data_IF_495572338913
#
_entry.id   IF_495572338913
#
_cell.length_a   1.000
_cell.length_b   1.000
_cell.length_c   1.000
_cell.angle_alpha   90.00
_cell.angle_beta   90.00
_cell.angle_gamma   90.00
#
_symmetry.space_group_name_H-M   'P 1'
#
loop_
_entity.id
_entity.type
_entity.pdbx_description
1 polymer ?
#
# COMPACT_ATOMS: atom_id res chain seq x y z
N UNK A 1 -9.75 -14.60 10.82
CA UNK A 1 -11.25 -15.12 9.61
C UNK A 1 -11.76 -14.04 9.14
N UNK A 2 -12.63 -13.98 7.97
CA UNK A 2 -12.76 -13.23 6.49
C UNK A 2 -13.59 -11.71 7.76
N UNK A 3 -14.44 -12.20 8.98
CA UNK A 3 -14.59 -10.43 9.81
C UNK A 3 -13.12 -10.12 10.41
N UNK A 4 -11.80 -10.35 10.31
CA UNK A 4 -11.20 -9.41 10.74
C UNK A 4 -10.08 -9.28 10.04
N UNK A 5 -9.95 -9.79 8.14
CA UNK A 5 -9.50 -9.01 7.23
C UNK A 5 -10.52 -7.96 6.65
N UNK A 6 -11.59 -8.13 6.43
CA UNK A 6 -12.69 -7.26 5.78
C UNK A 6 -12.59 -8.11 4.40
N UNK A 7 -12.66 -9.26 4.42
CA UNK A 7 -12.67 -9.58 3.09
C UNK A 7 -14.29 -10.48 3.04
N UNK A 8 -15.11 -10.62 1.32
CA UNK A 8 -15.79 -11.39 1.69
C UNK A 8 -15.91 -13.25 2.31
N UNK A 9 -17.19 -13.50 1.94
CA UNK A 9 -16.66 -14.80 2.62
C UNK A 9 -16.18 -15.96 1.61
N UNK A 10 -15.34 -16.71 2.36
CA UNK A 10 -14.86 -17.68 1.45
C UNK A 10 -13.00 -16.90 0.61
N UNK A 11 -13.08 -15.71 0.93
CA UNK A 11 -12.06 -15.25 0.46
C UNK A 11 -10.92 -14.92 1.73
N UNK A 12 -9.48 -15.26 1.12
CA UNK A 12 -8.73 -15.04 2.08
C UNK A 12 -7.39 -14.70 1.69
N UNK A 13 -6.12 -13.82 2.39
CA UNK A 13 -5.22 -13.42 2.20
C UNK A 13 -4.00 -14.57 2.60
N UNK A 14 -3.52 -15.18 1.14
CA UNK A 14 -2.08 -15.74 1.40
C UNK A 14 -1.17 -15.18 0.84
N UNK A 15 0.23 -15.70 1.14
CA UNK A 15 1.49 -15.25 0.71
C UNK A 15 1.88 -15.89 -0.46
N UNK A 16 2.25 -15.12 -1.58
CA UNK A 16 3.20 -15.97 -2.84
C UNK A 16 4.28 -16.75 -2.38
N UNK A 17 4.99 -17.79 -2.79
CA UNK A 17 6.01 -18.36 -2.69
C UNK A 17 7.10 -17.46 -3.41
N UNK A 18 7.29 -17.21 -4.36
CA UNK A 18 8.42 -16.34 -5.10
C UNK A 18 8.53 -14.94 -4.73
N UNK A 19 7.73 -14.20 -4.98
CA UNK A 19 7.34 -12.74 -4.43
C UNK A 19 7.26 -12.49 -3.13
N UNK A 20 7.04 -13.45 -2.28
CA UNK A 20 6.81 -13.11 -0.89
C UNK A 20 5.41 -12.01 -0.82
N UNK A 21 5.05 -11.83 -1.61
CA UNK A 21 3.75 -10.98 -1.61
C UNK A 21 2.51 -11.65 -0.82
N UNK A 22 1.32 -10.97 -0.45
CA UNK A 22 -0.10 -11.62 0.24
C UNK A 22 -0.57 -11.35 -1.60
N UNK A 23 -1.58 -12.55 -1.58
CA UNK A 23 -2.60 -12.25 -2.27
C UNK A 23 -3.61 -12.56 -2.10
N UNK A 24 -5.05 -12.33 -3.07
CA UNK A 24 -6.35 -12.94 -2.15
C UNK A 24 -6.87 -14.18 -2.76
N UNK A 25 -7.00 -15.19 -1.96
CA UNK A 25 -7.44 -16.65 -2.87
C UNK A 25 -8.78 -17.00 -2.49
N UNK A 26 -9.70 -16.79 -3.18
CA UNK A 26 -11.00 -18.04 -2.73
C UNK A 26 -10.93 -19.14 -2.76
N UNK A 27 -11.35 -20.29 -1.73
CA UNK A 27 -10.71 -20.94 -1.28
C UNK A 27 -11.63 -22.48 -1.70
N UNK A 28 -12.80 -21.92 -2.36
CA UNK A 28 -14.22 -22.83 -3.05
C UNK A 28 -13.40 -22.84 -4.56
N UNK A 29 -13.43 -21.64 -5.19
CA UNK A 29 -13.47 -21.65 -6.65
C UNK A 29 -11.57 -21.65 -6.94
N UNK A 30 -11.30 -21.42 -6.52
CA UNK A 30 -9.41 -21.57 -6.46
C UNK A 30 -9.30 -20.31 -7.07
N UNK A 31 -9.98 -19.70 -7.13
CA UNK A 31 -9.67 -18.20 -7.74
C UNK A 31 -8.72 -17.77 -6.91
N UNK A 32 -7.53 -17.08 -7.48
CA UNK A 32 -6.28 -16.07 -6.67
C UNK A 32 -6.22 -14.38 -8.23
N UNK A 33 -6.06 -13.75 -6.97
CA UNK A 33 -5.65 -12.43 -7.81
C UNK A 33 -5.14 -11.44 -6.69
N UNK A 34 -4.53 -10.10 -7.36
CA UNK A 34 -4.12 -9.36 -6.72
C UNK A 34 -4.31 -7.74 -5.71
N UNK A 35 -5.75 -7.98 -6.47
CA UNK A 35 -6.58 -7.04 -5.95
C UNK A 35 -7.58 -7.54 -4.91
N UNK A 36 -7.78 -6.73 -4.02
CA UNK A 36 -9.26 -7.37 -3.20
C UNK A 36 -10.31 -7.81 -3.74
N UNK A 37 -11.20 -8.32 -3.78
CA UNK A 37 -12.53 -8.79 -4.34
C UNK A 37 -13.71 -7.64 -3.63
N UNK A 38 -14.42 -7.43 -4.95
CA UNK A 38 -15.71 -6.55 -4.70
C UNK A 38 -16.40 -7.04 -3.25
N UNK A 39 -16.56 -6.29 -2.59
CA UNK A 39 -17.44 -6.47 -1.32
C UNK A 39 -16.35 -6.44 -0.40
N UNK A 40 -15.09 -6.09 -0.11
CA UNK A 40 -14.07 -5.93 0.78
C UNK A 40 -14.29 -4.94 1.45
N UNK A 41 -14.35 -4.79 2.78
CA UNK A 41 -13.81 -3.75 3.51
C UNK A 41 -12.99 -2.90 3.50
N UNK A 42 -12.50 -1.76 2.78
CA UNK A 42 -11.30 -0.93 2.68
C UNK A 42 -10.83 -0.53 4.01
N UNK A 43 -11.45 -0.46 4.90
CA UNK A 43 -10.31 0.21 6.24
C UNK A 43 -9.75 -0.95 6.94
N UNK A 44 -11.07 -1.95 7.48
CA UNK A 44 -10.32 -3.21 7.51
C UNK A 44 -9.51 -4.34 6.90
N UNK A 45 -9.53 -3.83 5.57
CA UNK A 45 -8.12 -4.63 4.85
C UNK A 45 -7.33 -3.75 5.45
N UNK A 46 -7.23 -2.31 4.98
CA UNK A 46 -5.96 -1.55 5.77
C UNK A 46 -5.44 -2.01 6.54
N UNK A 47 -5.91 -1.59 7.61
CA UNK A 47 -5.94 -2.27 9.24
C UNK A 47 -4.99 -3.47 9.08
N UNK A 48 -5.49 -4.59 8.75
CA UNK A 48 -5.41 -5.94 8.52
C UNK A 48 -4.23 -5.94 7.85
N UNK A 49 -3.84 -5.31 6.49
CA UNK A 49 -2.44 -5.43 6.03
C UNK A 49 -1.62 -4.98 6.51
N UNK A 50 -1.65 -3.25 6.81
CA UNK A 50 -1.08 -2.48 8.01
C UNK A 50 -0.39 -3.41 9.08
N UNK A 51 -0.96 -4.15 9.82
CA UNK A 51 -0.76 -5.11 11.05
C UNK A 51 0.09 -6.45 10.52
N UNK A 52 -0.39 -7.17 9.47
CA UNK A 52 0.04 -8.32 9.17
C UNK A 52 1.35 -8.37 8.02
N UNK A 53 0.82 -7.46 7.42
CA UNK A 53 1.46 -7.55 6.22
C UNK A 53 2.73 -6.81 5.41
N UNK A 54 2.41 -5.34 6.15
CA UNK A 54 3.66 -4.13 6.04
C UNK A 54 4.74 -4.54 6.86
N UNK A 55 5.84 -4.23 5.77
CA UNK A 55 7.29 -4.37 6.52
C UNK A 55 7.19 -2.92 7.31
N UNK A 56 7.40 -3.55 8.51
CA UNK A 56 6.87 -2.92 10.06
C UNK A 56 8.66 -2.01 9.68
N UNK A 57 9.14 -0.74 9.54
CA UNK A 57 11.02 -0.44 9.92
C UNK A 57 11.69 -1.56 8.40
N UNK A 58 11.09 -1.70 7.12
CA UNK A 58 12.08 -1.59 6.13
C UNK A 58 13.48 -0.52 6.17
N UNK A 59 14.66 -0.73 6.37
CA UNK A 59 15.33 0.33 6.61
C UNK A 59 15.64 -0.23 5.04
N UNK A 60 15.94 1.12 4.34
CA UNK A 60 16.28 0.96 2.73
C UNK A 60 17.79 -0.07 2.81
N UNK A 61 17.22 -1.08 1.63
CA UNK A 61 18.48 -2.71 1.51
C UNK A 61 19.45 -2.05 1.10
N UNK A 62 20.37 -2.29 2.11
CA UNK A 62 21.76 -1.97 1.71
C UNK A 62 21.85 -1.78 0.37
N UNK A 63 22.73 -0.19 -0.39
CA UNK A 63 22.61 -0.14 -1.49
C UNK A 63 23.87 -0.78 -2.08
N UNK A 64 23.68 -1.94 -2.36
CA UNK A 64 24.35 -2.76 -3.60
C UNK A 64 24.71 -1.93 -5.10
N UNK A 65 26.18 -1.20 -4.56
CA UNK A 65 25.93 -0.21 -5.98
C UNK A 65 26.02 -1.17 -7.17
N UNK A 66 24.87 -0.88 -8.05
CA UNK A 66 24.87 -1.73 -9.76
C UNK A 66 25.15 0.00 -10.23
N UNK A 67 26.52 0.09 -10.69
CA UNK A 67 26.97 1.47 -12.01
C UNK A 67 25.80 1.67 -12.58
N UNK A 68 25.62 2.79 -12.11
CA UNK A 68 24.80 3.64 -13.29
C UNK A 68 23.16 3.50 -12.97
N UNK A 69 22.51 2.64 -11.75
CA UNK A 69 21.01 2.69 -11.41
C UNK A 69 21.19 3.70 -9.98
N UNK A 70 19.98 4.14 -9.94
CA UNK A 70 19.05 4.74 -8.95
C UNK A 70 18.37 3.94 -8.01
N UNK A 71 18.26 4.23 -6.77
CA UNK A 71 17.01 3.72 -5.80
C UNK A 71 16.05 4.75 -5.68
N UNK A 72 15.30 4.60 -6.11
CA UNK A 72 14.13 5.14 -5.42
C UNK A 72 13.01 4.93 -4.59
N UNK A 73 12.33 5.59 -3.31
CA UNK A 73 10.62 5.09 -2.94
C UNK A 73 9.75 5.94 -3.55
N UNK A 74 9.32 5.13 -3.33
CA UNK A 74 7.51 6.58 -3.95
C UNK A 74 6.20 6.26 -3.13
N UNK A 75 5.47 7.08 -3.06
CA UNK A 75 3.99 7.42 -2.29
C UNK A 75 3.02 7.18 -3.99
N UNK A 76 1.85 6.63 -4.27
CA UNK A 76 1.38 7.13 -5.60
C UNK A 76 -0.15 6.93 -4.79
N UNK A 77 -0.71 7.98 -5.29
CA UNK A 77 -1.78 7.70 -4.45
C UNK A 77 -2.76 7.89 -6.50
N UNK A 78 -3.71 6.98 -6.84
CA UNK A 78 -4.57 6.79 -7.59
C UNK A 78 -5.85 7.39 -7.71
N UNK A 79 -6.51 7.81 -8.97
CA UNK A 79 -7.92 8.59 -8.95
C UNK A 79 -8.47 7.44 -9.93
N UNK A 80 -10.11 8.00 -10.46
CA UNK A 80 -10.80 7.11 -11.25
C UNK A 80 -10.45 7.08 -12.93
N UNK A 81 -9.48 8.00 -13.07
CA UNK A 81 -8.69 8.11 -14.93
C UNK A 81 -7.41 7.40 -14.95
N UNK A 82 -7.03 6.86 -13.49
CA UNK A 82 -5.68 6.32 -13.72
C UNK A 82 -5.64 4.95 -14.44
N UNK A 83 -5.36 4.71 -14.99
CA UNK A 83 -4.84 3.65 -16.63
C UNK A 83 -5.62 2.12 -15.72
N UNK A 84 -5.25 1.88 -14.80
CA UNK A 84 -5.82 0.86 -13.26
C UNK A 84 -6.54 1.51 -12.08
N UNK A 85 -7.90 2.21 -11.77
CA UNK A 85 -8.33 2.51 -10.91
C UNK A 85 -8.92 1.58 -9.92
N UNK A 86 -7.52 0.91 -9.57
CA UNK A 86 -7.61 -0.62 -8.16
C UNK A 86 -6.61 -0.14 -7.82
N UNK A 87 -6.54 -0.78 -6.05
CA UNK A 87 -4.85 -0.99 -6.06
C UNK A 87 -4.83 -2.67 -4.77
N UNK A 88 -4.45 -2.39 -4.10
CA UNK A 88 -4.13 -3.52 -2.90
C UNK A 88 -5.07 -3.25 -1.98
N UNK A 89 -5.40 -1.85 -1.74
CA UNK A 89 -6.29 -1.51 -0.44
C UNK A 89 -7.82 -0.83 -0.97
N UNK A 90 -8.07 -0.64 -2.32
CA UNK A 90 -9.18 -0.42 -2.68
C UNK A 90 -9.42 -1.00 -3.87
N UNK A 91 -10.73 -1.94 -4.22
CA UNK A 91 -10.93 -2.74 -5.14
C UNK A 91 -11.22 -1.53 -6.52
N UNK A 92 -12.09 -0.32 -5.95
CA UNK A 92 -12.02 0.16 -7.42
C UNK A 92 -12.29 1.82 -6.72
N UNK A 93 -11.54 2.42 -7.51
CA UNK A 93 -10.33 3.75 -6.93
C UNK A 93 -11.65 4.61 -7.36
N UNK A 94 -12.78 5.76 -6.80
CA UNK A 94 -13.29 6.38 -7.50
C UNK A 94 -13.50 8.25 -7.55
N UNK A 95 -12.17 8.03 -6.74
CA UNK A 95 -11.45 9.55 -6.03
C UNK A 95 -11.02 10.68 -7.49
N UNK A 96 -11.37 11.68 -7.78
CA UNK A 96 -10.76 12.78 -8.34
C UNK A 96 -9.69 12.71 -8.78
N UNK A 97 -8.91 13.52 -9.85
CA UNK A 97 -7.74 13.71 -9.73
C UNK A 97 -6.84 14.94 -8.84
N UNK A 98 -8.17 15.72 -8.88
CA UNK A 98 -7.75 16.96 -7.74
C UNK A 98 -8.17 16.20 -6.21
N UNK A 99 -8.72 15.39 -5.58
CA UNK A 99 -9.12 15.11 -4.71
C UNK A 99 -7.55 13.92 -4.55
N UNK A 100 -7.27 13.27 -5.38
CA UNK A 100 -5.77 12.79 -5.45
C UNK A 100 -4.59 13.67 -5.10
N UNK A 101 -4.26 14.80 -5.89
CA UNK A 101 -3.63 15.74 -5.94
C UNK A 101 -3.49 16.72 -4.30
N UNK A 102 -5.22 16.45 -3.63
CA UNK A 102 -4.92 17.09 -2.28
C UNK A 102 -4.32 15.69 -1.36
N UNK A 103 -4.44 14.30 -1.62
CA UNK A 103 -4.23 13.97 -1.13
C UNK A 103 -2.34 13.78 -0.52
N UNK A 104 -2.06 13.54 -2.17
CA UNK A 104 -0.47 13.48 -2.47
C UNK A 104 0.02 14.90 -1.79
N UNK A 105 -0.35 16.02 -1.46
CA UNK A 105 0.54 17.30 -1.11
C UNK A 105 -0.12 17.44 0.27
N UNK A 106 -0.93 16.99 1.33
CA UNK A 106 -0.97 17.21 2.78
C UNK A 106 -0.29 15.45 2.71
N UNK A 107 0.28 14.51 2.40
CA UNK A 107 1.06 13.44 2.75
C UNK A 107 2.74 14.49 2.87
N UNK A 108 3.03 15.29 1.30
CA UNK A 108 4.22 15.87 1.06
C UNK A 108 4.77 16.47 2.43
N UNK A 109 3.62 17.28 3.11
CA UNK A 109 3.90 18.11 4.16
C UNK A 109 4.02 17.32 5.46
N UNK A 110 3.50 16.31 5.46
CA UNK A 110 4.14 15.34 6.81
C UNK A 110 5.15 14.72 6.50
N UNK A 111 5.60 14.46 5.40
CA UNK A 111 6.99 14.13 5.09
C UNK A 111 7.70 14.87 5.82
N UNK A 112 7.86 16.23 4.90
CA UNK A 112 8.42 17.87 5.04
C UNK A 112 8.50 17.85 6.91
N UNK A 113 7.55 17.42 7.18
CA UNK A 113 7.70 17.91 8.83
C UNK A 113 8.60 17.11 9.30
N UNK A 114 8.54 15.41 9.48
CA UNK A 114 9.10 14.81 9.99
C UNK A 114 10.50 14.93 9.37
N UNK A 115 10.95 15.15 8.38
CA UNK A 115 12.26 15.42 7.48
C UNK A 115 13.14 16.11 8.67
N UNK A 116 12.14 17.49 8.89
CA UNK A 116 12.57 18.82 9.56
C UNK A 116 13.01 18.62 11.53
N UNK A 117 12.56 17.22 11.40
CA UNK A 117 12.44 16.64 13.13
C UNK A 117 11.70 17.72 13.64
N UNK A 118 10.77 18.13 13.31
CA UNK A 118 9.32 19.24 13.87
C UNK A 118 8.80 17.72 15.21
N UNK A 119 8.61 18.31 16.25
CA UNK A 119 7.60 17.61 16.88
C UNK A 119 6.23 17.76 16.48
N UNK A 120 5.85 17.23 15.45
CA UNK A 120 4.54 17.34 15.07
C UNK A 120 4.04 15.91 14.97
N UNK A 121 2.73 15.81 15.71
CA UNK A 121 2.06 14.45 15.76
C UNK A 121 1.72 13.91 15.13
N UNK A 122 1.80 14.75 13.24
CA UNK A 122 1.56 14.04 12.26
C UNK A 122 2.65 13.98 11.35
N UNK A 123 3.61 14.65 11.50
CA UNK A 123 4.99 13.94 10.80
C UNK A 123 5.08 12.23 10.60
N UNK A 124 5.20 11.93 9.58
CA UNK A 124 5.14 10.33 9.30
C UNK A 124 6.67 10.39 7.96
N UNK A 125 7.44 9.60 8.28
CA UNK A 125 8.13 8.95 7.33
C UNK A 125 7.66 8.74 5.59
N UNK A 126 8.10 8.70 4.57
CA UNK A 126 7.79 8.22 3.34
C UNK A 126 7.56 6.84 3.31
N UNK A 127 8.45 6.29 4.36
CA UNK A 127 8.16 5.02 4.27
C UNK A 127 7.34 4.11 4.94
N UNK A 128 6.67 4.98 5.55
CA UNK A 128 5.36 4.47 6.97
C UNK A 128 4.33 5.52 6.09
N UNK A 129 3.95 6.54 5.34
CA UNK A 129 3.20 6.54 4.54
C UNK A 129 2.48 5.65 3.30
N UNK A 130 3.75 5.64 2.55
CA UNK A 130 4.09 4.84 1.66
C UNK A 130 3.38 3.09 1.95
N UNK A 131 3.51 2.94 3.27
CA UNK A 131 2.86 1.62 4.02
C UNK A 131 1.74 1.51 4.36
N UNK A 132 0.96 2.60 4.46
CA UNK A 132 -0.42 2.39 4.51
C UNK A 132 -1.30 2.98 3.57
N UNK A 133 -0.77 4.18 2.75
CA UNK A 133 -1.61 5.05 2.13
C UNK A 133 -0.96 4.72 0.15
N UNK A 134 0.36 4.36 -0.04
CA UNK A 134 0.40 3.87 -1.57
C UNK A 134 -0.61 2.79 -2.15
N UNK A 135 -1.40 3.40 -3.16
CA UNK A 135 -1.78 2.31 -4.07
C UNK A 135 -1.07 1.65 -5.19
N UNK A 136 0.58 1.77 -4.77
CA UNK A 136 1.50 1.14 -5.80
C UNK A 136 1.28 -0.22 -4.58
N UNK A 137 1.85 -1.43 -5.48
CA UNK A 137 2.39 -2.95 -4.65
C UNK A 137 3.46 -2.63 -3.60
N UNK A 138 4.53 -1.44 -4.35
CA UNK A 138 5.80 -1.43 -3.42
C UNK A 138 5.38 -0.66 -2.20
N UNK A 139 4.26 0.13 -1.86
CA UNK A 139 3.72 -0.03 -0.24
C UNK A 139 4.26 -0.82 0.68
N UNK A 140 4.25 -2.42 0.61
CA UNK A 140 4.72 -3.38 1.01
C UNK A 140 6.30 -3.56 1.86
N UNK A 141 6.97 -2.51 0.91
CA UNK A 141 8.02 -2.17 0.98
C UNK A 141 8.85 -0.84 1.56
N UNK A 142 8.13 0.12 2.03
CA UNK A 142 8.08 1.03 2.20
C UNK A 142 8.16 2.17 1.18
N UNK A 143 7.87 1.87 0.00
CA UNK A 143 7.35 2.60 -1.23
C UNK A 143 8.54 2.27 -1.94
N UNK A 144 9.94 1.42 -1.82
CA UNK A 144 11.08 1.09 -2.41
C UNK A 144 10.56 0.36 -3.79
N UNK A 145 11.39 0.66 -4.88
CA UNK A 145 11.02 0.42 -6.44
C UNK A 145 12.82 -0.24 -6.57
#
# INVERSE_FOLDING_TARGET
>A
SSAETGLPEGWEVRRSNTKNLPYYFHAQTKDSRWEPPQGTNPDKLKAYMAANHSSKGVAPAAVAGTEGKIRCAHLLVKHRDSRRPASWREPKITRSVEEARTMIENYHKQIQAYEEGKEDPNAKSLSELATTESDCSSARKGGDL
#
